data_IF_021279079092
#
_entry.id   IF_021279079092
#
_cell.length_a   1.000
_cell.length_b   1.000
_cell.length_c   1.000
_cell.angle_alpha   90.00
_cell.angle_beta   90.00
_cell.angle_gamma   90.00
#
_symmetry.space_group_name_H-M   'P 1'
#
loop_
_entity.id
_entity.type
_entity.pdbx_description
1 polymer ?
#
# COMPACT_ATOMS: atom_id res chain seq x y z
N UNK A 1 5.20 12.51 1.51
CA UNK A 1 6.34 11.77 2.17
C UNK A 1 6.12 10.15 2.07
N UNK A 2 4.82 10.06 2.40
CA UNK A 2 4.37 8.42 2.08
C UNK A 2 4.68 7.74 1.04
N UNK A 3 4.46 8.44 -0.20
CA UNK A 3 4.91 8.13 -1.69
C UNK A 3 6.14 7.38 -1.08
N UNK A 4 6.95 7.80 -0.66
CA UNK A 4 8.52 7.85 -1.03
C UNK A 4 8.64 6.57 0.08
N UNK A 5 8.23 6.48 0.88
CA UNK A 5 7.99 5.17 1.98
C UNK A 5 7.49 4.09 1.15
N UNK A 6 6.74 4.24 0.74
CA UNK A 6 5.46 2.81 -0.53
C UNK A 6 6.89 2.77 -1.56
N UNK A 7 7.25 3.55 -1.86
CA UNK A 7 8.44 3.25 -2.79
C UNK A 7 9.36 2.29 -2.12
N UNK A 8 10.08 2.53 -0.93
CA UNK A 8 10.73 1.93 -0.37
C UNK A 8 10.31 0.33 0.07
N UNK A 9 9.05 0.23 0.16
CA UNK A 9 8.82 -0.88 0.01
C UNK A 9 8.35 -2.00 -0.96
N UNK A 10 8.26 -1.04 -2.45
CA UNK A 10 8.43 -1.43 -3.75
C UNK A 10 9.66 -2.28 -3.81
N UNK A 11 10.57 -1.66 -3.48
CA UNK A 11 12.08 -1.99 -4.40
C UNK A 11 12.23 -2.92 -2.84
N UNK A 12 11.72 -3.29 -1.81
CA UNK A 12 12.11 -4.26 -0.79
C UNK A 12 11.22 -5.87 -1.70
N UNK A 13 10.46 -5.70 -2.22
CA UNK A 13 9.76 -6.64 -2.76
C UNK A 13 10.17 -6.76 -3.89
N UNK A 14 10.60 -5.75 -4.64
CA UNK A 14 11.41 -6.66 -5.80
C UNK A 14 12.73 -7.13 -5.89
N UNK A 15 13.27 -6.40 -4.63
CA UNK A 15 14.64 -7.03 -4.28
C UNK A 15 14.47 -8.70 -4.11
N UNK A 16 13.15 -9.16 -3.05
CA UNK A 16 13.06 -10.16 -2.61
C UNK A 16 12.47 -11.10 -3.62
N UNK A 17 11.41 -10.65 -4.86
CA UNK A 17 11.24 -11.48 -5.72
C UNK A 17 12.35 -12.04 -6.82
N UNK A 18 13.88 -11.33 -6.88
CA UNK A 18 14.81 -11.52 -8.02
C UNK A 18 15.82 -12.25 -6.41
N UNK A 19 15.59 -12.23 -5.66
CA UNK A 19 17.02 -12.93 -4.65
C UNK A 19 16.23 -13.98 -3.88
N UNK A 20 14.77 -14.27 -3.81
CA UNK A 20 13.71 -15.80 -3.24
C UNK A 20 12.17 -15.34 -3.62
N UNK A 21 12.60 -16.22 -5.16
CA UNK A 21 11.43 -15.90 -5.54
C UNK A 21 10.45 -17.26 -5.35
N UNK A 22 9.06 -17.13 -5.62
CA UNK A 22 8.53 -17.76 -4.76
C UNK A 22 8.74 -19.37 -5.72
N UNK A 23 9.31 -20.32 -5.04
CA UNK A 23 9.26 -22.03 -5.54
C UNK A 23 8.20 -22.52 -6.00
N UNK A 24 8.62 -23.81 -6.51
CA UNK A 24 7.32 -24.74 -7.51
C UNK A 24 6.54 -25.52 -6.62
N UNK A 25 6.32 -25.72 -5.43
CA UNK A 25 5.72 -25.76 -4.31
C UNK A 25 4.61 -24.41 -3.96
N UNK A 26 5.15 -23.73 -3.66
CA UNK A 26 4.41 -22.08 -3.39
C UNK A 26 3.97 -21.30 -4.89
N UNK A 27 4.47 -21.86 -5.84
CA UNK A 27 3.41 -21.62 -7.38
C UNK A 27 2.47 -22.04 -7.10
N UNK A 28 2.35 -23.39 -6.67
CA UNK A 28 0.26 -23.91 -6.27
C UNK A 28 0.20 -23.88 -5.09
N UNK A 29 0.44 -22.70 -4.37
CA UNK A 29 -0.30 -22.53 -3.36
C UNK A 29 -0.63 -21.37 -3.80
N UNK A 30 -2.07 -21.49 -3.81
CA UNK A 30 -3.09 -20.42 -3.73
C UNK A 30 -2.93 -18.98 -2.90
N UNK A 31 -2.79 -19.68 -1.16
CA UNK A 31 -2.79 -18.55 0.00
C UNK A 31 -1.60 -18.03 -0.06
N UNK A 32 -0.68 -18.75 -0.53
CA UNK A 32 0.55 -18.02 -0.84
C UNK A 32 0.37 -16.86 -1.82
N UNK A 33 0.20 -17.35 -2.91
CA UNK A 33 0.11 -16.93 -4.37
C UNK A 33 -0.56 -15.67 -3.97
N UNK A 34 -1.99 -15.57 -3.17
CA UNK A 34 -3.02 -14.43 -2.78
C UNK A 34 -2.66 -13.34 -2.00
N UNK A 35 -1.42 -13.88 -0.92
CA UNK A 35 -0.90 -12.96 0.12
C UNK A 35 0.21 -12.06 -1.12
N UNK A 36 1.04 -12.80 -1.73
CA UNK A 36 2.20 -11.93 -2.70
C UNK A 36 1.23 -11.40 -4.05
N UNK A 37 0.15 -11.67 -3.76
CA UNK A 37 -0.65 -11.00 -4.96
C UNK A 37 -1.50 -9.70 -4.71
N UNK A 38 -1.73 -9.78 -3.07
CA UNK A 38 -2.41 -8.07 -2.43
C UNK A 38 -1.20 -7.06 -2.77
N UNK A 39 -0.07 -7.39 -2.24
CA UNK A 39 1.29 -6.84 -2.25
C UNK A 39 1.61 -6.34 -3.52
N UNK A 40 1.42 -7.32 -4.97
CA UNK A 40 1.77 -6.86 -6.49
C UNK A 40 0.62 -6.10 -6.81
N UNK A 41 -1.15 -6.25 -6.14
CA UNK A 41 -2.15 -4.82 -6.52
C UNK A 41 -2.31 -3.30 -6.27
N UNK A 42 -1.42 -3.40 -4.70
CA UNK A 42 -1.21 -2.52 -3.79
C UNK A 42 -0.55 -1.38 -5.25
N UNK A 43 1.20 -2.15 -5.45
CA UNK A 43 1.60 -1.14 -6.26
C UNK A 43 1.01 -0.99 -7.78
N UNK A 44 0.04 -1.74 -8.57
CA UNK A 44 -0.83 -1.16 -9.58
C UNK A 44 -1.76 -0.51 -9.34
N UNK A 45 -2.67 -0.55 -8.30
CA UNK A 45 -3.47 0.49 -7.52
C UNK A 45 -2.65 2.17 -7.44
N UNK A 46 -1.74 1.62 -6.40
CA UNK A 46 -0.83 3.38 -6.20
C UNK A 46 -0.13 3.57 -8.03
N UNK A 47 0.07 3.21 -8.30
CA UNK A 47 0.41 3.58 -9.96
C UNK A 47 -1.07 4.45 -10.69
N UNK A 48 -2.02 3.68 -10.98
CA UNK A 48 -2.73 3.92 -11.15
C UNK A 48 -3.65 5.19 -10.55
N UNK A 49 -3.35 5.53 -9.27
CA UNK A 49 -4.03 6.33 -8.82
C UNK A 49 -3.38 7.65 -8.98
N UNK A 50 -1.84 7.48 -8.90
CA UNK A 50 -1.10 8.42 -9.11
C UNK A 50 -1.08 8.83 -10.41
N UNK A 51 -1.57 8.52 -11.36
CA UNK A 51 -1.49 8.51 -12.97
C UNK A 51 -3.44 9.37 -13.31
N UNK A 52 -4.46 9.19 -12.28
CA UNK A 52 -5.22 10.15 -12.49
C UNK A 52 -5.18 10.96 -11.06
N UNK A 53 -4.56 11.17 -10.29
CA UNK A 53 -4.05 12.56 -9.35
C UNK A 53 -3.98 13.63 -9.63
N UNK A 54 -3.03 13.56 -11.34
CA UNK A 54 -2.56 14.66 -12.27
C UNK A 54 -3.66 14.90 -12.78
N UNK A 55 -4.62 13.76 -13.92
CA UNK A 55 -5.68 13.93 -14.52
C UNK A 55 -6.57 15.24 -13.96
N UNK A 56 -7.22 14.21 -12.47
CA UNK A 56 -8.01 15.22 -11.22
C UNK A 56 -7.63 16.29 -10.39
N UNK A 57 -6.22 16.96 -10.66
CA UNK A 57 -5.63 17.61 -10.45
C UNK A 57 -5.44 17.69 -8.61
N UNK A 58 -5.49 16.42 -8.28
CA UNK A 58 -5.30 16.58 -6.63
C UNK A 58 -4.63 17.23 -5.78
N UNK A 59 -4.85 17.50 -4.86
CA UNK A 59 -3.95 18.40 -3.78
C UNK A 59 -2.86 16.82 -3.45
N UNK A 60 -1.62 17.88 -3.22
CA UNK A 60 -0.28 17.03 -2.99
C UNK A 60 -1.13 16.12 -1.77
N UNK A 61 -1.68 17.16 -0.31
CA UNK A 61 -1.62 16.41 1.02
C UNK A 61 -2.57 15.64 0.93
N UNK A 62 -3.84 15.32 -0.07
CA UNK A 62 -4.71 14.07 -0.29
C UNK A 62 -4.16 13.25 -0.80
N UNK A 63 -3.77 13.48 -1.79
CA UNK A 63 -2.66 12.37 -2.56
C UNK A 63 -1.61 11.89 -0.92
N UNK A 64 -1.16 12.10 -0.80
CA UNK A 64 0.00 11.70 0.77
C UNK A 64 -0.99 11.27 1.94
N UNK A 65 -2.39 11.55 2.10
CA UNK A 65 -2.82 10.83 2.76
C UNK A 65 -3.52 9.86 2.37
N UNK A 66 -3.94 9.41 1.04
CA UNK A 66 -4.25 8.01 0.65
C UNK A 66 -2.34 7.18 0.78
N UNK A 67 -1.78 7.93 0.56
CA UNK A 67 -0.25 6.74 0.48
C UNK A 67 -0.29 6.38 2.06
N UNK A 68 -0.98 7.44 3.06
CA UNK A 68 -0.53 6.67 4.21
C UNK A 68 -1.46 5.64 4.47
N UNK A 69 -2.52 5.05 3.67
CA UNK A 69 -3.36 3.70 3.69
C UNK A 69 -2.26 3.04 2.66
N UNK A 70 -1.87 3.25 2.15
CA UNK A 70 -0.68 2.48 0.67
C UNK A 70 0.48 1.93 1.53
N UNK A 71 0.77 2.64 2.72
CA UNK A 71 1.99 2.03 3.38
C UNK A 71 1.16 1.04 4.35
N UNK A 72 0.32 1.12 4.99
CA UNK A 72 -0.15 0.42 6.24
C UNK A 72 -0.87 -0.89 5.60
N UNK A 73 -1.55 -0.58 4.49
CA UNK A 73 -1.94 -2.08 3.61
C UNK A 73 -1.11 -2.63 2.85
N UNK A 74 0.42 -2.46 2.52
CA UNK A 74 1.14 -3.21 2.53
C UNK A 74 2.37 -3.72 3.81
N UNK A 75 2.64 -3.10 4.72
CA UNK A 75 3.18 -3.97 6.16
C UNK A 75 1.85 -4.74 6.21
N UNK A 76 0.40 -4.74 6.19
CA UNK A 76 -0.50 -5.68 7.02
C UNK A 76 0.02 -6.90 5.65
N UNK A 77 -0.47 -6.74 4.71
CA UNK A 77 -0.07 -7.93 3.80
C UNK A 77 1.43 -8.16 3.67
N UNK A 78 2.40 -7.65 3.84
CA UNK A 78 3.63 -8.06 4.33
C UNK A 78 3.76 -9.00 5.30
N UNK A 79 3.02 -8.85 6.42
CA UNK A 79 3.05 -9.76 7.79
C UNK A 79 2.21 -10.93 7.18
N UNK A 80 0.71 -10.74 6.27
CA UNK A 80 0.58 -11.76 6.30
C UNK A 80 1.47 -12.95 5.21
N UNK A 81 2.16 -12.68 4.33
CA UNK A 81 2.99 -13.57 3.66
C UNK A 81 3.87 -14.24 4.22
N UNK A 82 4.68 -12.88 5.46
CA UNK A 82 5.77 -13.32 6.31
C UNK A 82 5.17 -14.92 7.07
N UNK A 83 3.43 -14.57 7.74
CA UNK A 83 2.92 -15.73 8.79
C UNK A 83 2.60 -17.21 8.03
N UNK A 84 3.03 -17.08 6.54
CA UNK A 84 2.71 -18.32 5.80
C UNK A 84 3.27 -19.11 6.49
N UNK A 85 3.03 -20.75 6.46
CA UNK A 85 3.87 -22.15 6.35
C UNK A 85 4.61 -22.04 5.39
N UNK A 86 3.94 -21.74 4.40
CA UNK A 86 4.82 -22.25 3.21
C UNK A 86 6.21 -20.48 2.90
N UNK A 87 6.26 -19.93 3.97
CA UNK A 87 7.13 -18.66 3.57
C UNK A 87 8.50 -19.35 3.99
N UNK A 88 9.12 -19.29 2.94
CA UNK A 88 10.92 -19.20 3.63
C UNK A 88 11.62 -18.41 4.57
N UNK A 89 12.44 -18.39 5.29
CA UNK A 89 13.26 -17.70 6.20
C UNK A 89 13.74 -16.46 5.27
N UNK A 90 14.30 -16.75 4.14
CA UNK A 90 15.18 -15.84 3.11
C UNK A 90 13.80 -14.73 2.88
N UNK A 91 12.81 -15.24 2.51
CA UNK A 91 11.38 -14.38 2.34
C UNK A 91 10.77 -13.65 3.32
N UNK A 92 10.83 -14.39 4.69
CA UNK A 92 10.38 -13.81 5.82
C UNK A 92 10.92 -12.57 6.23
N UNK A 93 12.67 -12.94 6.16
CA UNK A 93 13.55 -11.85 6.36
C UNK A 93 13.09 -10.47 5.50
N UNK A 94 12.87 -10.77 4.20
CA UNK A 94 12.49 -9.48 3.08
C UNK A 94 10.67 -8.94 3.68
N UNK A 95 9.91 -9.70 4.06
CA UNK A 95 8.58 -9.38 4.56
C UNK A 95 8.73 -8.59 5.64
N UNK A 96 9.92 -8.48 6.92
CA UNK A 96 10.34 -7.73 7.60
C UNK A 96 10.40 -6.66 7.42
N UNK A 97 11.42 -6.54 6.17
CA UNK A 97 11.58 -5.31 5.79
C UNK A 97 10.52 -4.71 5.19
N UNK A 98 9.86 -4.97 4.41
CA UNK A 98 8.48 -4.34 3.98
C UNK A 98 7.40 -3.66 4.77
N UNK A 99 8.08 -3.77 6.45
CA UNK A 99 6.80 -3.71 7.40
C UNK A 99 7.40 -1.74 7.86
N UNK A 100 7.10 -0.58 6.90
CA UNK A 100 7.10 0.45 7.57
C UNK A 100 6.18 0.90 7.98
N UNK A 101 6.45 2.43 8.97
CA UNK A 101 5.53 3.13 9.48
C UNK A 101 4.92 3.98 8.06
N UNK A 102 4.11 4.94 7.95
CA UNK A 102 3.97 5.87 7.05
C UNK A 102 4.38 7.40 7.85
N UNK A 103 4.96 8.64 7.07
CA UNK A 103 5.46 9.54 7.73
C UNK A 103 4.28 10.12 8.66
N UNK A 104 4.53 10.67 9.73
CA UNK A 104 3.48 11.17 10.72
C UNK A 104 3.53 12.91 10.09
N UNK A 105 2.36 13.48 10.15
CA UNK A 105 2.01 14.70 10.09
C UNK A 105 0.78 14.84 10.73
N UNK A 106 1.17 15.53 11.83
CA UNK A 106 -0.31 15.65 12.64
C UNK A 106 -1.30 17.12 12.04
N UNK A 107 -1.09 18.13 11.18
CA UNK A 107 -1.49 18.47 10.63
C UNK A 107 -2.17 17.96 9.21
N UNK A 108 -1.80 17.29 8.51
CA UNK A 108 -2.46 16.43 7.42
C UNK A 108 -3.85 15.99 7.46
N UNK A 109 -3.97 15.42 8.43
CA UNK A 109 -5.05 14.71 8.92
C UNK A 109 -6.17 15.26 9.50
N UNK A 110 -5.68 16.82 10.37
CA UNK A 110 -6.89 17.93 10.27
C UNK A 110 -7.21 18.70 8.78
N UNK A 111 -6.14 19.02 8.20
CA UNK A 111 -6.51 19.56 6.79
C UNK A 111 -7.00 18.59 5.99
N UNK A 112 -6.96 17.77 5.69
CA UNK A 112 -7.95 17.12 5.05
C UNK A 112 -9.36 16.86 5.60
N UNK A 113 -9.17 16.58 7.08
CA UNK A 113 -10.75 16.45 7.33
C UNK A 113 -11.60 17.83 7.21
N UNK A 114 -11.35 18.81 7.63
CA UNK A 114 -11.83 20.11 7.33
C UNK A 114 -11.95 20.60 6.31
N UNK A 115 -11.05 20.82 4.93
CA UNK A 115 -11.27 20.99 3.93
C UNK A 115 -11.49 19.67 2.89
N UNK A 116 -11.42 18.48 3.34
CA UNK A 116 -12.26 17.54 2.09
C UNK A 116 -13.21 17.01 2.67
N UNK A 117 -13.40 16.47 3.74
CA UNK A 117 -14.50 15.85 4.31
C UNK A 117 -15.54 16.26 4.77
N UNK A 118 -15.11 17.47 5.30
CA UNK A 118 -16.07 18.53 6.29
C UNK A 118 -16.52 19.27 5.66
N UNK A 119 -15.96 19.53 4.24
CA UNK A 119 -16.91 20.75 3.43
C UNK A 119 -17.80 19.92 2.83
N UNK A 120 -18.12 18.78 2.65
CA UNK A 120 -18.92 17.72 1.98
C UNK A 120 -20.32 17.56 2.97
N UNK A 121 -20.39 18.51 4.11
CA UNK A 121 -21.07 18.46 4.83
C UNK A 121 -22.66 19.07 4.29
N UNK A 122 -23.92 17.95 3.81
CA UNK A 122 -24.99 18.60 3.37
C UNK A 122 -24.86 18.60 2.28
N UNK A 123 -23.80 17.88 1.37
CA UNK A 123 -23.49 18.26 -0.21
C UNK A 123 -24.48 16.94 -0.95
N UNK A 124 -25.00 15.69 0.12
CA UNK A 124 -25.65 15.04 -0.83
C UNK A 124 -27.23 14.85 -0.68
N UNK A 125 -27.73 15.22 -1.85
CA UNK A 125 -28.97 15.46 -2.19
C UNK A 125 -29.60 14.27 -3.20
N UNK A 126 -30.57 13.34 -2.39
CA UNK A 126 -31.17 12.31 -2.97
C UNK A 126 -31.93 13.04 -4.56
N UNK A 127 -32.05 11.71 -5.53
CA UNK A 127 -32.55 12.71 -6.70
C UNK A 127 -33.97 12.26 -6.19
N UNK A 128 -34.98 12.82 -6.49
CA UNK A 128 -36.15 13.00 -5.93
C UNK A 128 -37.28 11.85 -7.14
#
# INVERSE_FOLDING_TARGET
PNVAVFQAQIDVLKEMLVAAPPDGPQTKDTDFLLALGELFTLVVYAQLFLENAEIYELEPELVDQVFDVFVRDFSRFATQLHSKPSTTEDQAGFCLRMILRPAEDAGRSAKVWDNHVYALRDAYEMRP
#
